data_IF_182638226791
#
_entry.id   IF_182638226791
#
_cell.length_a   1.000
_cell.length_b   1.000
_cell.length_c   1.000
_cell.angle_alpha   90.00
_cell.angle_beta   90.00
_cell.angle_gamma   90.00
#
_symmetry.space_group_name_H-M   'P 1'
#
loop_
_entity.id
_entity.type
_entity.pdbx_description
1 polymer ?
#
# COMPACT_ATOMS: atom_id res chain seq x y z
N UNK A 1 49.12 4.63 16.85
CA UNK A 1 48.52 5.38 17.82
C UNK A 1 47.43 6.42 17.29
N UNK A 2 46.08 6.01 16.84
CA UNK A 2 45.29 6.00 17.56
C UNK A 2 44.14 7.49 18.20
N UNK A 3 43.76 8.11 17.84
CA UNK A 3 42.86 9.55 18.07
C UNK A 3 41.81 9.94 17.28
N UNK A 4 40.55 8.84 16.97
CA UNK A 4 39.39 9.68 16.62
C UNK A 4 38.70 10.67 17.37
N UNK A 5 38.71 11.97 17.16
CA UNK A 5 37.70 13.25 17.73
C UNK A 5 36.35 12.54 17.83
N UNK A 6 35.71 12.77 19.75
CA UNK A 6 34.09 12.43 19.61
C UNK A 6 33.19 13.38 19.71
N UNK A 7 31.66 12.50 19.32
CA UNK A 7 30.49 13.13 18.63
C UNK A 7 30.45 14.07 20.30
N UNK A 8 29.37 15.44 19.60
CA UNK A 8 29.02 15.88 20.32
C UNK A 8 27.61 15.72 20.88
N UNK A 9 27.14 16.16 21.91
CA UNK A 9 25.64 15.61 22.51
C UNK A 9 24.69 15.98 22.21
N UNK A 10 23.64 15.17 22.35
CA UNK A 10 22.41 15.68 22.16
C UNK A 10 21.91 16.74 22.87
N UNK A 11 21.44 17.65 22.52
CA UNK A 11 20.83 18.78 23.03
C UNK A 11 19.00 18.00 23.27
N UNK A 12 18.72 18.07 24.73
CA UNK A 12 17.49 17.88 25.09
C UNK A 12 16.99 19.37 25.37
N UNK A 13 15.54 19.75 25.13
CA UNK A 13 15.05 21.28 25.46
C UNK A 13 14.09 20.36 26.77
N UNK A 14 13.93 21.09 27.67
CA UNK A 14 12.93 21.41 28.73
C UNK A 14 12.75 22.90 29.44
N UNK A 15 11.80 22.90 29.92
CA UNK A 15 10.76 23.99 30.28
C UNK A 15 10.15 24.76 29.91
N UNK A 16 8.94 25.41 29.93
CA UNK A 16 8.14 25.56 31.38
C UNK A 16 6.96 25.97 31.42
N UNK A 17 5.85 25.99 32.42
CA UNK A 17 5.07 26.66 32.84
C UNK A 17 4.29 25.37 33.36
N UNK A 18 4.12 25.24 35.00
CA UNK A 18 3.87 26.03 36.06
C UNK A 18 2.43 26.30 36.10
N UNK A 19 1.65 25.78 37.02
CA UNK A 19 0.54 25.29 37.48
C UNK A 19 0.59 24.68 38.89
N UNK A 20 0.42 25.23 40.15
CA UNK A 20 0.58 24.55 41.57
C UNK A 20 -0.64 24.13 42.07
N UNK A 21 -0.73 23.46 42.82
CA UNK A 21 -1.86 23.15 43.82
C UNK A 21 -1.69 22.01 44.78
N UNK A 22 -1.65 22.33 46.11
CA UNK A 22 -1.61 21.87 47.51
C UNK A 22 -2.55 21.22 47.73
N UNK A 23 -2.20 19.50 48.17
CA UNK A 23 -2.46 19.91 50.08
C UNK A 23 -3.00 18.08 50.47
N UNK A 24 -2.55 17.85 51.25
CA UNK A 24 -3.15 17.10 52.29
C UNK A 24 -2.73 15.65 52.62
N UNK A 25 -1.56 14.91 53.22
CA UNK A 25 -1.91 14.31 54.03
C UNK A 25 -2.49 13.00 54.02
N UNK A 26 -0.80 12.24 54.78
CA UNK A 26 -1.39 11.17 55.83
C UNK A 26 -0.55 10.26 56.08
N UNK A 27 0.39 10.07 57.42
CA UNK A 27 1.02 9.37 58.02
C UNK A 27 0.11 8.12 58.93
N UNK A 28 0.49 7.19 58.57
CA UNK A 28 1.53 6.50 59.17
C UNK A 28 1.08 4.88 60.10
N UNK A 29 1.76 3.82 60.28
CA UNK A 29 1.26 3.07 61.55
C UNK A 29 2.65 1.55 61.15
N UNK A 30 3.67 1.75 61.43
CA UNK A 30 4.22 0.36 61.79
C UNK A 30 3.76 -0.14 62.97
N UNK A 31 3.08 -1.42 63.53
CA UNK A 31 3.73 -2.21 64.24
C UNK A 31 4.02 -3.71 63.81
N UNK A 32 4.93 -4.85 64.42
CA UNK A 32 5.52 -5.99 63.98
C UNK A 32 5.06 -7.03 64.46
N UNK A 33 6.15 -8.02 64.48
CA UNK A 33 5.86 -9.98 64.91
C UNK A 33 4.86 -10.49 64.56
N UNK A 34 5.40 -12.31 64.03
CA UNK A 34 6.02 -12.84 64.34
C UNK A 34 5.47 -14.13 63.50
N UNK A 35 6.96 -14.93 63.07
CA UNK A 35 6.48 -16.91 62.98
C UNK A 35 5.38 -17.24 62.96
N UNK A 36 4.82 -18.16 61.79
CA UNK A 36 4.88 -19.58 61.40
C UNK A 36 4.92 -19.94 59.81
N UNK A 37 5.36 -20.77 59.48
CA UNK A 37 5.36 -21.99 58.60
C UNK A 37 4.14 -21.90 57.40
N UNK A 38 4.67 -22.25 56.44
CA UNK A 38 3.81 -23.53 55.50
C UNK A 38 4.69 -22.72 54.07
N UNK A 39 5.30 -24.07 53.60
CA UNK A 39 5.94 -23.70 52.21
C UNK A 39 4.95 -24.19 50.86
N UNK A 40 4.58 -23.29 50.34
CA UNK A 40 4.22 -23.66 49.03
C UNK A 40 5.11 -23.24 47.70
N UNK A 41 5.88 -23.69 47.26
CA UNK A 41 6.85 -23.48 46.27
C UNK A 41 6.32 -22.75 44.34
N UNK A 42 7.25 -21.66 44.37
CA UNK A 42 6.30 -21.35 43.14
C UNK A 42 7.87 -21.63 42.09
N UNK A 43 6.72 -21.90 40.44
CA UNK A 43 7.13 -22.37 39.64
C UNK A 43 9.14 -21.30 39.18
N UNK A 44 9.63 -22.32 38.85
CA UNK A 44 10.82 -21.69 38.37
C UNK A 44 11.09 -21.37 36.87
N UNK A 45 11.36 -19.82 37.18
CA UNK A 45 11.21 -19.02 36.08
C UNK A 45 12.28 -19.37 35.04
N UNK A 46 12.08 -20.56 33.65
CA UNK A 46 13.01 -20.45 32.64
C UNK A 46 14.33 -19.75 32.36
N UNK A 47 15.17 -19.42 32.31
CA UNK A 47 16.22 -18.56 31.96
C UNK A 47 16.06 -18.13 30.56
N UNK A 48 15.85 -16.63 30.25
CA UNK A 48 16.18 -16.58 28.40
C UNK A 48 17.94 -16.86 28.31
N UNK A 49 17.31 -17.54 27.00
CA UNK A 49 18.61 -17.66 26.24
C UNK A 49 19.03 -16.15 26.11
N UNK A 50 20.84 -17.12 26.13
CA UNK A 50 21.87 -15.95 25.87
C UNK A 50 21.43 -14.92 24.37
N UNK A 51 21.44 -13.84 24.06
CA UNK A 51 21.34 -12.70 22.99
C UNK A 51 22.53 -13.62 22.08
N UNK A 52 21.97 -13.70 21.13
CA UNK A 52 22.71 -14.34 19.55
C UNK A 52 23.82 -13.22 19.28
N UNK A 53 24.92 -13.85 18.84
CA UNK A 53 25.54 -13.10 18.42
C UNK A 53 24.95 -12.15 17.53
N UNK A 54 25.71 -10.93 17.72
CA UNK A 54 25.44 -9.76 16.02
C UNK A 54 26.04 -10.44 15.11
N UNK A 55 25.60 -11.13 14.56
CA UNK A 55 26.36 -11.74 12.76
C UNK A 55 26.89 -10.35 12.33
N UNK A 56 28.40 -10.23 12.15
CA UNK A 56 29.14 -9.57 11.16
C UNK A 56 28.51 -9.22 9.86
N UNK A 57 28.24 -8.13 9.65
CA UNK A 57 27.87 -7.46 8.51
C UNK A 57 28.43 -8.71 7.26
N UNK A 58 28.19 -8.94 6.45
CA UNK A 58 28.44 -9.79 5.10
C UNK A 58 29.00 -9.24 4.73
N UNK A 59 30.14 -8.99 4.12
CA UNK A 59 30.40 -8.77 2.45
C UNK A 59 29.64 -8.41 1.41
N UNK A 60 30.00 -7.37 0.34
CA UNK A 60 29.80 -7.07 -0.75
C UNK A 60 29.49 -8.44 -1.72
N UNK A 61 28.75 -9.05 -2.88
CA UNK A 61 28.80 -10.79 -3.53
C UNK A 61 28.15 -10.23 -4.66
N UNK A 62 28.80 -10.89 -5.37
CA UNK A 62 28.08 -10.90 -6.76
C UNK A 62 27.66 -12.67 -7.34
N UNK A 63 26.68 -12.73 -7.47
CA UNK A 63 25.77 -13.96 -7.74
C UNK A 63 26.51 -14.46 -9.61
N UNK A 64 26.16 -15.60 -10.02
CA UNK A 64 26.13 -15.97 -11.07
C UNK A 64 25.62 -15.27 -12.39
N UNK A 65 24.29 -15.05 -11.64
CA UNK A 65 23.54 -14.18 -12.39
C UNK A 65 23.58 -12.88 -12.38
N UNK A 66 24.93 -12.40 -11.96
CA UNK A 66 25.36 -10.50 -12.14
C UNK A 66 24.65 -10.56 -11.05
N UNK A 67 23.53 -10.65 -10.38
CA UNK A 67 23.18 -9.75 -9.16
C UNK A 67 23.85 -9.66 -7.91
N UNK A 68 23.98 -8.29 -7.43
CA UNK A 68 25.10 -8.12 -6.41
C UNK A 68 24.58 -7.72 -4.88
N UNK A 69 24.88 -8.29 -3.96
CA UNK A 69 24.31 -7.90 -2.62
C UNK A 69 25.40 -6.53 -1.81
N UNK A 70 24.55 -5.40 -1.37
CA UNK A 70 25.11 -4.77 -0.83
C UNK A 70 24.57 -5.15 0.79
N UNK A 71 25.41 -5.72 1.45
CA UNK A 71 24.72 -5.94 2.91
C UNK A 71 23.89 -5.11 3.70
N UNK A 72 23.45 -5.03 4.96
CA UNK A 72 21.67 -6.36 4.84
C UNK A 72 21.36 -6.64 3.43
N UNK A 73 20.96 -5.49 2.79
CA UNK A 73 19.64 -5.19 2.38
C UNK A 73 19.55 -5.03 0.85
N UNK A 74 20.09 -4.31 0.29
CA UNK A 74 19.85 -3.88 -1.06
C UNK A 74 20.83 -4.57 -2.12
N UNK A 75 19.91 -4.76 -2.97
CA UNK A 75 20.19 -6.31 -4.22
C UNK A 75 20.64 -4.91 -4.91
N UNK A 76 21.90 -5.04 -6.01
CA UNK A 76 21.69 -4.21 -7.16
C UNK A 76 22.12 -4.61 -8.81
N UNK A 77 22.08 -4.62 -9.84
CA UNK A 77 22.25 -4.57 -11.34
C UNK A 77 22.45 -3.90 -11.90
N UNK A 78 23.31 -3.91 -12.71
CA UNK A 78 23.86 -3.21 -14.47
C UNK A 78 23.33 -4.46 -15.65
N UNK A 79 22.47 -3.23 -16.39
CA UNK A 79 22.26 -4.22 -17.83
C UNK A 79 22.72 -3.14 -18.82
N UNK A 80 23.36 -3.69 -19.72
CA UNK A 80 23.96 -3.28 -21.13
C UNK A 80 24.56 -2.17 -21.01
N UNK A 81 25.72 -2.41 -20.03
CA UNK A 81 27.41 -1.46 -19.25
C UNK A 81 26.43 -0.29 -19.57
N UNK A 82 25.76 0.64 -18.66
CA UNK A 82 25.28 2.10 -18.12
C UNK A 82 26.40 2.70 -18.17
N UNK A 83 26.40 3.23 -19.12
CA UNK A 83 28.01 4.75 -18.88
C UNK A 83 27.42 5.47 -17.43
N UNK A 84 28.40 5.99 -17.13
CA UNK A 84 28.71 7.37 -16.32
C UNK A 84 27.61 8.52 -16.31
N UNK A 85 26.83 9.40 -15.98
CA UNK A 85 26.65 10.48 -16.83
C UNK A 85 25.92 11.53 -15.51
N UNK A 86 25.98 12.95 -15.63
CA UNK A 86 25.39 13.76 -15.09
C UNK A 86 23.98 14.26 -15.02
N UNK A 87 23.17 13.13 -16.13
CA UNK A 87 21.56 13.43 -16.07
C UNK A 87 20.99 11.79 -15.91
N UNK A 88 20.28 12.13 -15.03
CA UNK A 88 19.63 10.76 -13.83
C UNK A 88 18.08 11.08 -14.18
N UNK A 89 17.74 9.73 -15.15
CA UNK A 89 16.11 9.67 -15.15
C UNK A 89 15.89 8.55 -14.18
N UNK A 90 15.49 8.97 -12.99
CA UNK A 90 15.38 7.58 -12.48
C UNK A 90 14.15 7.35 -11.95
N UNK A 91 13.69 6.07 -12.24
CA UNK A 91 12.13 5.49 -12.31
C UNK A 91 11.98 4.37 -10.90
N UNK A 92 10.51 5.23 -10.35
CA UNK A 92 10.29 3.30 -10.14
C UNK A 92 9.64 2.28 -10.79
N UNK A 93 9.63 0.81 -10.19
CA UNK A 93 9.20 -0.28 -10.83
C UNK A 93 7.90 -0.60 -10.68
N UNK A 94 7.14 -0.49 -9.81
CA UNK A 94 5.93 -1.31 -9.36
C UNK A 94 5.01 -0.25 -9.21
N UNK A 95 3.69 -0.27 -10.04
CA UNK A 95 2.54 1.27 -10.33
C UNK A 95 2.91 1.60 -11.28
N UNK A 96 4.16 2.29 -11.62
CA UNK A 96 4.83 2.27 -12.63
C UNK A 96 5.53 2.44 -13.64
N UNK A 97 6.69 1.45 -13.65
CA UNK A 97 6.73 0.99 -15.01
C UNK A 97 6.38 -0.16 -15.48
N UNK A 98 5.83 -0.91 -14.31
CA UNK A 98 4.96 -1.62 -14.67
C UNK A 98 3.73 -2.53 -13.82
N UNK A 99 2.60 -3.01 -14.00
CA UNK A 99 1.30 -3.19 -12.93
C UNK A 99 1.62 -5.16 -13.19
N UNK A 100 1.41 -5.61 -12.28
CA UNK A 100 0.84 -6.89 -12.17
C UNK A 100 -0.32 -7.33 -13.55
N UNK A 101 -0.11 -8.52 -14.50
CA UNK A 101 -1.02 -8.69 -15.37
C UNK A 101 -2.27 -9.20 -14.75
N UNK A 102 -2.20 -9.77 -13.60
CA UNK A 102 -3.10 -10.66 -13.08
C UNK A 102 -4.10 -9.77 -12.22
N UNK A 103 -3.38 -8.20 -11.70
CA UNK A 103 -3.96 -7.59 -11.09
C UNK A 103 -4.12 -7.66 -9.29
N UNK A 104 -3.23 -8.68 -8.77
CA UNK A 104 -3.12 -9.00 -8.03
C UNK A 104 -2.03 -7.90 -7.06
N UNK A 105 -2.05 -7.41 -5.86
CA UNK A 105 -0.81 -6.40 -5.34
C UNK A 105 0.33 -7.26 -5.78
N UNK A 106 0.78 -8.36 -5.52
CA UNK A 106 2.08 -8.54 -5.84
C UNK A 106 2.04 -9.62 -6.42
N UNK A 107 3.17 -9.76 -7.74
CA UNK A 107 3.26 -10.18 -8.60
C UNK A 107 3.24 -11.76 -8.13
N UNK A 108 2.58 -12.75 -9.02
CA UNK A 108 2.22 -14.25 -9.23
C UNK A 108 3.99 -15.00 -9.12
N UNK A 109 4.37 -14.85 -10.60
CA UNK A 109 5.33 -15.07 -10.97
C UNK A 109 6.49 -13.92 -11.65
N UNK A 110 7.45 -14.37 -12.33
CA UNK A 110 8.14 -13.89 -13.52
C UNK A 110 7.57 -13.35 -14.04
N UNK A 111 6.51 -13.74 -14.93
CA UNK A 111 5.67 -13.84 -16.12
C UNK A 111 4.40 -12.29 -15.77
N UNK A 112 4.19 -12.20 -14.58
CA UNK A 112 3.07 -11.53 -13.75
C UNK A 112 3.21 -10.08 -14.05
N UNK A 113 3.61 -9.55 -15.19
CA UNK A 113 3.82 -7.83 -15.32
C UNK A 113 3.19 -7.86 -16.47
N UNK A 114 2.80 -6.81 -16.53
CA UNK A 114 2.25 -5.71 -17.80
C UNK A 114 2.76 -4.35 -17.73
N UNK A 115 3.37 -3.91 -19.04
CA UNK A 115 4.03 -2.41 -18.98
C UNK A 115 2.65 -1.26 -18.43
N UNK A 116 2.78 -0.28 -17.73
CA UNK A 116 1.61 0.28 -17.16
C UNK A 116 0.93 1.23 -18.03
N UNK A 117 1.31 1.21 -19.52
CA UNK A 117 0.42 1.24 -20.30
C UNK A 117 1.34 1.22 -22.09
N UNK A 118 0.83 1.07 -23.35
CA UNK A 118 1.94 0.61 -23.94
C UNK A 118 3.04 2.10 -24.77
N UNK A 119 2.84 2.88 -24.24
CA UNK A 119 3.90 3.97 -24.36
C UNK A 119 4.95 4.03 -23.19
N UNK A 120 4.25 3.24 -22.27
CA UNK A 120 5.80 3.18 -21.47
C UNK A 120 6.83 2.94 -21.57
N UNK A 121 7.45 1.66 -22.34
CA UNK A 121 8.35 1.55 -22.96
C UNK A 121 9.18 2.59 -23.77
N UNK A 122 8.90 3.11 -24.86
CA UNK A 122 9.40 3.88 -25.87
C UNK A 122 9.25 5.42 -25.23
N UNK A 123 8.72 5.71 -24.09
CA UNK A 123 8.88 7.07 -23.03
C UNK A 123 10.09 7.13 -22.15
N UNK A 124 10.49 5.73 -21.95
CA UNK A 124 11.36 5.51 -20.52
C UNK A 124 12.83 4.79 -21.92
N UNK A 125 12.59 4.38 -23.43
CA UNK A 125 13.73 4.86 -24.37
C UNK A 125 14.13 6.43 -24.53
N UNK A 126 12.89 6.71 -24.56
CA UNK A 126 13.22 8.44 -25.09
C UNK A 126 14.00 9.18 -24.02
N UNK A 127 14.23 8.90 -22.47
CA UNK A 127 14.85 9.42 -21.46
C UNK A 127 16.19 9.00 -21.93
N UNK A 128 16.80 7.75 -22.45
CA UNK A 128 18.24 7.27 -22.69
C UNK A 128 18.66 7.80 -24.14
N UNK A 129 17.76 8.10 -24.92
CA UNK A 129 18.01 8.99 -26.23
C UNK A 129 18.65 10.21 -25.79
N UNK A 130 17.63 10.91 -25.33
CA UNK A 130 17.84 12.49 -24.87
C UNK A 130 19.23 12.63 -23.78
N UNK A 131 19.73 11.31 -23.87
CA UNK A 131 21.23 11.45 -22.61
C UNK A 131 21.25 11.29 -21.76
N UNK A 132 19.97 10.31 -20.80
CA UNK A 132 20.01 10.23 -19.38
C UNK A 132 20.41 9.14 -19.18
N UNK A 133 21.34 8.84 -17.90
CA UNK A 133 21.30 7.35 -17.32
C UNK A 133 19.90 6.86 -16.89
N UNK A 134 19.51 6.09 -17.18
CA UNK A 134 18.09 4.95 -16.87
C UNK A 134 18.61 4.33 -15.55
N UNK A 135 17.89 4.53 -14.46
CA UNK A 135 18.23 4.24 -13.22
C UNK A 135 17.03 3.60 -12.48
N UNK A 136 16.59 2.50 -12.12
CA UNK A 136 15.24 1.97 -11.46
C UNK A 136 15.89 2.07 -9.66
N UNK A 137 14.64 2.36 -9.04
CA UNK A 137 15.18 2.55 -7.59
C UNK A 137 13.76 1.82 -7.12
N UNK A 138 13.77 0.59 -6.52
CA UNK A 138 12.68 -0.31 -5.98
C UNK A 138 12.19 -0.28 -4.46
N UNK A 139 11.10 -0.69 -4.03
CA UNK A 139 10.93 -1.12 -2.19
C UNK A 139 10.67 -2.38 -2.45
N UNK A 140 11.65 -3.69 -2.32
CA UNK A 140 11.34 -5.00 -2.71
C UNK A 140 11.25 -5.50 -1.09
N UNK A 141 10.06 -5.22 -0.35
CA UNK A 141 9.80 -5.84 1.22
C UNK A 141 9.38 -7.19 1.26
N UNK A 142 9.36 -7.86 0.18
CA UNK A 142 8.37 -9.04 -0.11
C UNK A 142 9.49 -10.04 0.53
N UNK A 143 11.14 -9.89 -0.22
CA UNK A 143 12.09 -9.89 0.13
C UNK A 143 12.91 -10.56 1.45
N UNK A 144 12.89 -9.40 2.31
CA UNK A 144 12.80 -8.98 3.36
C UNK A 144 14.62 -9.43 3.86
N UNK A 145 14.84 -10.03 5.08
CA UNK A 145 16.51 -10.36 4.57
C UNK A 145 16.66 -11.89 3.63
N UNK A 146 15.91 -12.38 3.09
CA UNK A 146 16.62 -13.93 2.72
C UNK A 146 17.05 -13.39 1.12
N UNK A 147 17.83 -12.95 0.96
CA UNK A 147 18.37 -12.01 -0.31
C UNK A 147 18.76 -13.46 -1.56
N UNK A 148 18.44 -14.50 -1.08
CA UNK A 148 18.69 -15.62 -2.09
C UNK A 148 17.58 -16.63 -1.85
N UNK A 149 16.61 -16.54 -1.81
CA UNK A 149 15.49 -17.23 -1.23
C UNK A 149 14.65 -17.52 -2.64
N UNK A 150 13.71 -17.99 -2.32
CA UNK A 150 12.75 -18.19 -3.58
C UNK A 150 12.26 -16.78 -3.99
N UNK A 151 12.01 -16.18 -2.83
CA UNK A 151 11.09 -14.54 -3.49
C UNK A 151 11.82 -13.73 -3.79
N UNK A 152 13.12 -14.06 -3.81
CA UNK A 152 14.19 -13.16 -4.42
C UNK A 152 14.67 -13.94 -5.75
N UNK A 153 14.60 -14.66 -5.80
CA UNK A 153 14.32 -15.53 -7.00
C UNK A 153 13.79 -14.80 -8.15
N UNK A 154 12.12 -15.12 -7.65
CA UNK A 154 11.47 -14.45 -8.54
C UNK A 154 11.23 -12.97 -8.50
N UNK A 155 11.63 -12.47 -7.38
CA UNK A 155 11.71 -10.57 -7.92
C UNK A 155 12.48 -10.16 -8.96
N UNK A 156 13.95 -10.93 -8.70
CA UNK A 156 14.91 -10.98 -9.46
C UNK A 156 14.66 -10.86 -11.17
N UNK A 157 13.94 -12.55 -11.16
CA UNK A 157 13.83 -12.57 -12.30
C UNK A 157 12.57 -12.10 -13.46
N UNK A 158 11.62 -11.15 -12.62
CA UNK A 158 10.66 -10.26 -13.02
C UNK A 158 11.50 -9.01 -13.22
N UNK A 159 12.04 -8.63 -12.44
CA UNK A 159 13.59 -7.07 -13.30
C UNK A 159 13.82 -7.78 -14.67
N UNK A 160 14.57 -9.06 -14.13
CA UNK A 160 15.45 -9.10 -14.88
C UNK A 160 14.58 -8.89 -16.63
N UNK A 161 13.72 -9.95 -16.39
CA UNK A 161 12.46 -9.72 -17.44
C UNK A 161 11.93 -8.36 -18.14
N UNK A 162 11.42 -7.62 -17.54
CA UNK A 162 11.27 -6.26 -17.13
C UNK A 162 12.28 -5.61 -18.52
N UNK A 163 13.85 -5.30 -17.81
CA UNK A 163 14.54 -4.65 -18.43
C UNK A 163 15.25 -5.33 -19.85
N UNK A 164 14.97 -6.54 -19.37
CA UNK A 164 15.54 -7.01 -21.22
C UNK A 164 14.42 -6.78 -22.10
N UNK A 165 13.07 -6.63 -21.69
CA UNK A 165 12.22 -6.24 -23.27
C UNK A 165 12.68 -4.99 -23.23
N UNK A 166 13.06 -3.53 -22.22
CA UNK A 166 12.90 -2.60 -22.16
C UNK A 166 13.67 -2.30 -23.42
N UNK A 167 15.04 -3.09 -23.47
CA UNK A 167 16.23 -3.11 -24.43
C UNK A 167 17.15 -2.18 -24.25
N UNK A 168 17.32 -1.41 -23.11
CA UNK A 168 18.30 -0.28 -22.87
C UNK A 168 19.47 -0.94 -21.74
N UNK A 169 20.32 -0.28 -21.84
CA UNK A 169 21.32 -0.06 -20.66
C UNK A 169 20.66 0.61 -19.44
N UNK A 170 20.37 0.08 -18.09
CA UNK A 170 19.92 0.19 -17.34
C UNK A 170 20.67 0.08 -15.54
N UNK A 171 20.43 0.44 -14.73
CA UNK A 171 20.98 0.44 -13.18
C UNK A 171 20.07 -0.13 -12.48
N UNK A 172 19.62 -0.92 -12.14
CA UNK A 172 18.80 -1.42 -10.54
C UNK A 172 19.53 -1.49 -9.45
N UNK A 173 18.75 -0.99 -8.55
CA UNK A 173 18.80 -0.76 -6.87
C UNK A 173 17.28 -1.21 -6.19
N UNK A 174 17.20 -2.45 -5.61
CA UNK A 174 16.42 -2.92 -5.14
C UNK A 174 16.57 -2.83 -3.48
N UNK A 175 15.99 -2.38 -2.72
CA UNK A 175 15.59 -2.44 -1.32
C UNK A 175 15.08 -3.11 -0.59
N UNK A 176 15.65 -4.13 0.25
CA UNK A 176 14.76 -5.40 0.80
C UNK A 176 14.35 -5.29 1.72
N UNK A 177 14.63 -4.51 2.59
CA UNK A 177 14.24 -3.79 4.16
C UNK A 177 13.86 -2.08 4.44
N UNK A 178 13.26 -2.67 5.49
CA UNK A 178 12.69 -1.29 6.24
C UNK A 178 13.77 -0.29 6.85
N UNK A 179 15.33 -0.07 5.90
CA UNK A 179 16.16 1.15 6.36
C UNK A 179 16.84 1.82 5.39
N UNK A 180 17.97 2.09 5.56
CA UNK A 180 18.18 3.64 5.16
C UNK A 180 17.96 3.02 3.03
N UNK A 181 17.96 2.09 3.09
CA UNK A 181 17.85 1.95 1.37
C UNK A 181 16.57 2.13 0.64
N UNK A 182 15.66 1.73 1.88
CA UNK A 182 14.49 2.39 1.35
C UNK A 182 13.74 3.42 1.25
N UNK A 183 12.93 3.47 0.04
CA UNK A 183 12.26 4.95 0.13
C UNK A 183 11.21 5.03 1.28
N UNK A 184 11.62 6.71 1.74
CA UNK A 184 11.46 7.62 1.35
C UNK A 184 12.93 7.81 1.68
N UNK A 185 13.82 6.79 2.17
CA UNK A 185 15.22 7.33 2.82
C UNK A 185 16.65 7.56 1.03
N UNK A 186 17.57 8.06 1.07
CA UNK A 186 18.19 8.24 0.39
C UNK A 186 19.43 7.22 -0.26
N UNK A 187 19.28 6.04 0.74
CA UNK A 187 20.64 5.06 0.77
C UNK A 187 20.94 4.94 -0.63
N UNK A 188 19.95 4.53 -1.05
CA UNK A 188 20.00 3.78 -2.53
C UNK A 188 20.42 4.81 -3.71
N UNK A 189 20.39 6.09 -3.65
CA UNK A 189 20.10 7.02 -4.21
C UNK A 189 22.04 7.29 -3.94
N UNK A 190 22.53 7.35 -2.77
CA UNK A 190 23.76 7.43 -2.37
C UNK A 190 24.77 6.49 -2.02
N UNK A 191 24.19 5.08 -2.17
CA UNK A 191 24.92 3.98 -3.15
C UNK A 191 25.59 4.27 -4.44
N UNK A 192 24.26 4.40 -4.69
CA UNK A 192 24.31 4.77 -7.01
C UNK A 192 25.48 5.74 -7.03
N UNK A 193 25.51 7.03 -5.99
CA UNK A 193 26.24 8.13 -6.62
C UNK A 193 27.85 7.98 -5.99
N UNK A 194 27.95 7.44 -4.88
CA UNK A 194 29.62 6.91 -4.26
C UNK A 194 30.19 5.96 -4.84
N UNK A 195 29.34 4.69 -5.59
CA UNK A 195 29.97 3.31 -6.45
C UNK A 195 29.81 3.37 -7.71
N UNK A 196 29.01 3.75 -7.70
CA UNK A 196 27.91 3.50 -9.32
C UNK A 196 27.45 3.98 -10.17
N UNK A 197 28.27 5.33 -10.32
CA UNK A 197 27.90 6.73 -11.29
C UNK A 197 29.41 6.88 -11.75
N UNK A 198 30.23 5.72 -11.26
CA UNK A 198 31.83 6.19 -12.24
C UNK A 198 32.53 7.18 -12.05
N UNK A 199 32.20 7.79 -10.35
CA UNK A 199 32.72 9.01 -9.87
C UNK A 199 32.15 10.18 -10.55
N UNK A 200 31.02 10.34 -11.58
CA UNK A 200 30.42 11.95 -12.09
C UNK A 200 29.27 12.08 -11.16
N UNK A 201 29.07 12.83 -10.54
CA UNK A 201 28.32 13.87 -9.40
C UNK A 201 26.95 14.26 -10.75
N UNK A 202 25.47 13.06 -10.41
CA UNK A 202 24.75 13.83 -10.67
C UNK A 202 24.10 15.28 -11.42
N UNK A 203 24.10 15.98 -12.07
CA UNK A 203 23.38 17.44 -12.14
C UNK A 203 21.86 16.98 -11.77
N UNK A 204 20.94 17.44 -10.27
CA UNK A 204 20.21 17.28 -9.84
C UNK A 204 18.90 18.11 -10.76
N UNK A 205 19.37 19.60 -11.25
CA UNK A 205 18.52 20.38 -11.74
C UNK A 205 18.07 19.43 -13.29
N UNK A 206 18.86 18.69 -13.72
CA UNK A 206 18.61 17.98 -15.17
C UNK A 206 18.35 16.18 -14.58
N UNK A 207 18.17 16.41 -13.56
CA UNK A 207 17.87 14.51 -12.73
C UNK A 207 16.42 14.48 -12.46
N UNK A 208 15.32 13.79 -12.73
CA UNK A 208 14.24 13.67 -12.52
C UNK A 208 13.82 11.99 -11.57
N UNK A 209 13.12 12.33 -10.87
CA UNK A 209 12.30 10.69 -10.38
C UNK A 209 10.82 10.56 -11.09
N UNK A 210 10.72 9.44 -11.74
CA UNK A 210 9.22 9.42 -11.94
C UNK A 210 8.80 8.29 -11.11
N UNK A 211 7.89 8.31 -10.30
CA UNK A 211 6.99 7.38 -9.47
C UNK A 211 5.35 7.32 -9.14
N UNK A 212 4.93 6.49 -8.21
CA UNK A 212 3.20 6.62 -8.54
C UNK A 212 3.22 6.44 -6.71
N UNK A 213 4.07 6.45 -6.02
CA UNK A 213 3.60 6.84 -4.67
C UNK A 213 3.97 8.26 -4.39
N UNK A 214 2.58 8.78 -4.38
CA UNK A 214 2.98 10.07 -4.56
C UNK A 214 2.34 10.92 -3.35
N UNK A 215 1.37 10.23 -2.36
CA UNK A 215 0.91 10.73 -1.61
C UNK A 215 -0.34 11.02 -1.85
N UNK A 216 -1.02 11.29 -3.32
CA UNK A 216 -2.85 11.53 -3.94
C UNK A 216 -3.29 10.70 -3.30
N UNK A 217 -4.88 11.30 -3.07
CA UNK A 217 -6.13 10.60 -2.39
C UNK A 217 -6.00 9.36 -3.35
N UNK A 218 -6.21 7.82 -2.88
CA UNK A 218 -5.72 6.73 -3.27
C UNK A 218 -4.37 5.75 -3.66
N UNK A 219 -3.27 6.62 -3.25
CA UNK A 219 -2.15 6.42 -3.15
C UNK A 219 -1.83 5.92 -1.83
N UNK A 220 -0.82 4.56 -2.15
CA UNK A 220 -0.63 3.51 -1.19
C UNK A 220 0.39 4.29 -0.29
N UNK A 221 1.14 5.15 -0.48
CA UNK A 221 2.28 5.65 0.33
C UNK A 221 2.38 7.27 -0.97
N UNK A 222 3.59 8.12 0.24
CA UNK A 222 4.25 9.32 -0.24
C UNK A 222 5.35 9.10 -0.55
N UNK A 223 6.05 7.57 -1.03
CA UNK A 223 7.69 7.42 -0.52
C UNK A 223 8.40 7.55 -1.57
N UNK A 224 7.92 7.92 -2.78
CA UNK A 224 8.57 8.11 -4.33
C UNK A 224 8.64 9.76 -4.13
N UNK A 225 7.70 10.41 -3.77
CA UNK A 225 7.83 12.17 -4.19
C UNK A 225 9.09 12.37 -3.01
N UNK A 226 8.81 11.93 -1.97
CA UNK A 226 9.34 12.50 -0.90
C UNK A 226 10.66 11.82 -1.19
N UNK A 227 10.89 10.85 -1.29
CA UNK A 227 12.39 10.43 -2.22
C UNK A 227 13.21 11.21 -2.73
N UNK A 228 12.23 11.54 -3.89
CA UNK A 228 12.40 12.83 -4.94
C UNK A 228 13.17 13.65 -4.30
N UNK A 229 12.49 14.74 -3.38
CA UNK A 229 12.09 15.64 -2.90
C UNK A 229 13.59 15.65 -1.79
N UNK A 230 13.88 14.70 -1.19
CA UNK A 230 14.94 14.43 -0.08
C UNK A 230 16.79 14.51 -0.63
N UNK A 231 16.24 13.88 -2.70
CA UNK A 231 17.46 13.77 -2.56
C UNK A 231 17.81 15.67 -3.65
N UNK A 232 16.43 16.01 -3.94
CA UNK A 232 17.01 17.57 -4.39
C UNK A 232 16.73 17.01 -5.98
N UNK A 233 15.63 16.34 -6.77
CA UNK A 233 15.59 16.15 -8.07
C UNK A 233 14.07 16.38 -8.07
N UNK A 234 13.81 16.55 -9.82
CA UNK A 234 12.21 17.17 -9.93
C UNK A 234 11.52 15.47 -9.21
N UNK A 235 10.23 15.30 -9.15
CA UNK A 235 9.07 14.75 -8.75
C UNK A 235 8.33 14.63 -10.46
N UNK A 236 7.88 13.41 -11.11
CA UNK A 236 7.21 13.54 -11.60
C UNK A 236 5.96 11.85 -11.87
N UNK A 237 5.00 12.03 -12.20
CA UNK A 237 3.93 11.38 -12.07
C UNK A 237 4.03 10.27 -13.66
N UNK A 238 3.88 8.61 -13.10
CA UNK A 238 3.69 7.95 -14.57
C UNK A 238 2.66 8.45 -15.21
N UNK A 239 1.71 9.07 -15.09
CA UNK A 239 -0.11 9.29 -15.73
C UNK A 239 0.68 10.42 -16.64
N UNK A 240 1.14 11.35 -15.77
CA UNK A 240 2.19 12.52 -17.03
C UNK A 240 2.75 12.11 -17.57
N UNK A 241 4.01 11.39 -17.38
CA UNK A 241 4.93 10.70 -18.51
C UNK A 241 4.38 10.01 -19.45
N UNK A 242 3.77 8.99 -19.38
CA UNK A 242 3.29 8.03 -20.22
C UNK A 242 1.94 8.45 -20.65
N UNK A 243 0.95 9.15 -19.84
CA UNK A 243 -0.45 9.02 -20.38
C UNK A 243 -1.25 7.73 -19.38
N UNK A 244 -2.70 7.43 -19.57
CA UNK A 244 -3.36 6.91 -18.69
C UNK A 244 -3.06 5.33 -18.49
N UNK A 245 -2.89 4.61 -17.36
CA UNK A 245 -2.81 3.63 -17.22
C UNK A 245 -3.77 2.64 -17.71
N UNK A 246 -3.22 1.38 -18.82
CA UNK A 246 -4.26 0.19 -19.16
C UNK A 246 -4.29 -0.80 -18.21
N UNK A 247 -5.37 -0.65 -18.04
CA UNK A 247 -6.23 -2.13 -17.50
C UNK A 247 -6.28 -1.73 -15.64
N UNK A 248 -7.03 -2.51 -14.70
CA UNK A 248 -7.00 -1.97 -13.58
C UNK A 248 -5.52 -2.05 -12.40
N UNK A 249 -5.05 -1.36 -11.51
CA UNK A 249 -4.26 -1.21 -10.74
C UNK A 249 -4.48 -2.27 -9.67
N UNK A 250 -3.80 -2.94 -8.81
CA UNK A 250 -3.78 -3.76 -8.10
C UNK A 250 -4.45 -2.82 -6.44
N UNK A 251 -5.33 -2.84 -5.80
CA UNK A 251 -5.51 -2.39 -4.80
C UNK A 251 -4.45 -2.33 -3.87
N UNK A 252 -3.95 -1.64 -3.39
CA UNK A 252 -2.92 -1.50 -1.89
C UNK A 252 -3.56 -2.05 -0.75
N UNK A 253 -2.66 -3.02 -0.34
CA UNK A 253 -3.35 -3.59 1.45
C UNK A 253 -3.64 -2.21 2.25
N UNK A 254 -4.78 -1.55 2.44
CA UNK A 254 -4.91 -0.06 2.60
C UNK A 254 -5.85 0.76 2.35
N UNK A 255 -6.85 0.11 1.82
CA UNK A 255 -8.19 0.50 1.41
C UNK A 255 -8.68 -0.14 2.79
N UNK A 256 -7.95 -0.70 3.96
CA UNK A 256 -8.12 -0.56 5.15
C UNK A 256 -8.25 0.29 5.97
N UNK A 257 -7.73 1.79 5.27
CA UNK A 257 -8.23 2.70 6.24
C UNK A 257 -9.28 3.03 6.44
N UNK A 258 -9.67 2.49 8.10
CA UNK A 258 -10.69 2.56 8.33
C UNK A 258 -11.33 4.00 8.44
N UNK A 259 -12.40 4.58 8.05
CA UNK A 259 -12.89 5.39 8.06
C UNK A 259 -14.12 4.69 9.37
N UNK A 260 -13.32 4.42 10.68
CA UNK A 260 -14.04 4.21 11.80
C UNK A 260 -14.80 5.52 12.78
N UNK A 261 -15.81 5.95 12.92
CA UNK A 261 -16.10 7.02 14.12
C UNK A 261 -17.26 6.20 14.37
N UNK A 262 -17.44 6.65 15.86
CA UNK A 262 -18.26 6.18 17.01
C UNK A 262 -19.62 4.80 16.41
N UNK A 263 -19.02 3.85 17.43
CA UNK A 263 -19.77 2.76 16.95
C UNK A 263 -18.90 1.37 16.26
N UNK A 264 -17.78 1.70 15.32
CA UNK A 264 -17.60 0.90 14.60
C UNK A 264 -17.99 0.96 13.26
N UNK A 265 -18.95 1.40 12.83
CA UNK A 265 -20.02 1.18 11.49
C UNK A 265 -19.20 2.07 10.41
N UNK A 266 -18.92 1.69 8.80
CA UNK A 266 -18.50 2.87 7.98
C UNK A 266 -19.12 3.63 7.82
N UNK A 267 -18.51 5.25 7.73
CA UNK A 267 -19.59 6.24 7.08
C UNK A 267 -18.63 6.83 5.91
N UNK A 268 -19.67 7.04 4.98
CA UNK A 268 -19.67 7.43 3.80
C UNK A 268 -19.40 9.13 3.95
N UNK A 269 -18.04 9.14 3.01
CA UNK A 269 -17.55 10.43 2.84
C UNK A 269 -18.63 11.68 2.27
N UNK A 270 -19.10 11.18 0.88
CA UNK A 270 -21.01 11.33 0.84
C UNK A 270 -22.19 10.95 1.45
N UNK A 271 -22.67 11.40 1.95
CA UNK A 271 -23.90 11.46 3.24
C UNK A 271 -25.26 10.64 2.13
N UNK A 272 -25.38 11.00 0.53
CA UNK A 272 -25.52 10.50 0.24
C UNK A 272 -25.63 8.69 -0.21
N UNK A 273 -24.50 8.19 -0.15
CA UNK A 273 -24.31 6.86 -0.41
C UNK A 273 -24.48 6.04 0.92
N UNK A 274 -24.83 6.58 1.97
CA UNK A 274 -24.89 6.03 3.47
C UNK A 274 -25.59 4.53 3.08
N UNK A 275 -26.81 4.97 2.18
CA UNK A 275 -27.61 3.68 1.86
C UNK A 275 -27.05 2.00 1.79
N UNK A 276 -26.15 3.04 0.56
CA UNK A 276 -25.71 1.84 -0.12
C UNK A 276 -24.32 1.29 0.58
N UNK A 277 -24.05 1.79 1.51
CA UNK A 277 -22.71 1.57 2.23
C UNK A 277 -23.66 0.16 3.80
N UNK A 278 -24.29 0.71 3.82
CA UNK A 278 -25.43 -0.18 4.92
C UNK A 278 -25.79 -1.01 4.24
N UNK A 279 -26.08 -1.11 3.53
CA UNK A 279 -26.90 -2.29 2.62
C UNK A 279 -25.59 -3.49 2.35
N UNK A 280 -23.95 -3.00 1.97
CA UNK A 280 -23.17 -4.22 1.89
C UNK A 280 -22.64 -4.11 2.95
N UNK A 281 -22.49 -3.64 3.80
CA UNK A 281 -21.97 -3.86 4.82
C UNK A 281 -23.05 -5.05 5.48
N UNK A 282 -24.09 -4.66 5.65
CA UNK A 282 -25.08 -5.95 6.42
C UNK A 282 -25.09 -7.44 5.23
N UNK A 283 -24.69 -6.99 3.93
CA UNK A 283 -24.64 -8.40 3.55
C UNK A 283 -22.94 -9.24 3.61
N UNK A 284 -22.32 -8.03 4.11
CA UNK A 284 -20.76 -8.82 4.16
C UNK A 284 -21.29 -9.73 6.10
N UNK A 285 -21.61 -9.28 7.27
CA UNK A 285 -22.52 -9.33 7.94
C UNK A 285 -23.37 -10.82 7.91
N UNK A 286 -24.12 -10.69 7.12
CA UNK A 286 -24.61 -11.56 6.64
C UNK A 286 -23.57 -13.54 6.28
N UNK A 287 -23.12 -12.52 5.50
CA UNK A 287 -22.21 -13.34 4.46
C UNK A 287 -21.14 -14.20 5.79
N UNK A 288 -20.65 -13.56 6.99
CA UNK A 288 -20.08 -13.63 7.60
C UNK A 288 -20.49 -14.68 8.49
N UNK A 289 -21.90 -14.77 9.22
CA UNK A 289 -22.14 -15.56 9.54
C UNK A 289 -23.02 -17.15 8.90
N UNK A 290 -23.20 -16.64 7.11
CA UNK A 290 -23.09 -18.03 6.64
C UNK A 290 -21.89 -18.40 6.00
N UNK A 291 -21.22 -18.17 6.46
CA UNK A 291 -19.45 -18.76 6.54
C UNK A 291 -19.05 -19.78 7.40
N UNK A 292 -19.75 -19.07 8.67
CA UNK A 292 -19.37 -20.54 9.81
C UNK A 292 -20.05 -21.89 9.41
N UNK A 293 -21.09 -21.98 8.35
CA UNK A 293 -21.55 -23.12 7.96
C UNK A 293 -20.82 -23.74 6.35
N UNK A 294 -20.76 -22.56 5.64
CA UNK A 294 -20.52 -22.45 4.30
C UNK A 294 -18.91 -22.02 4.29
N UNK A 295 -17.56 -22.51 4.08
CA UNK A 295 -16.08 -22.01 3.88
C UNK A 295 -16.80 -21.10 2.60
N UNK A 296 -17.26 -21.47 1.32
CA UNK A 296 -17.57 -20.48 0.47
C UNK A 296 -18.02 -19.07 0.41
N UNK A 297 -19.48 -18.82 1.67
CA UNK A 297 -19.82 -17.63 1.79
C UNK A 297 -18.42 -16.26 2.04
N UNK A 298 -17.35 -17.20 3.06
CA UNK A 298 -16.02 -16.04 3.47
C UNK A 298 -15.78 -15.22 2.48
N UNK A 299 -15.60 -15.65 0.96
CA UNK A 299 -15.49 -14.33 -0.22
C UNK A 299 -16.33 -13.72 -0.51
N UNK A 300 -17.39 -14.40 -0.62
CA UNK A 300 -18.81 -13.45 -0.72
C UNK A 300 -18.51 -12.20 0.70
N UNK A 301 -18.31 -12.92 1.64
CA UNK A 301 -18.12 -11.56 2.90
C UNK A 301 -17.60 -10.49 2.79
N UNK A 302 -16.35 -11.20 2.47
CA UNK A 302 -15.11 -10.40 2.11
C UNK A 302 -15.14 -9.12 0.70
N UNK A 303 -16.25 -9.95 -0.21
CA UNK A 303 -16.14 -9.22 -1.27
C UNK A 303 -17.33 -7.89 -1.16
N UNK A 304 -18.12 -7.93 -0.36
CA UNK A 304 -19.48 -7.02 0.26
C UNK A 304 -18.45 -5.71 1.23
N UNK A 305 -17.67 -6.30 2.23
CA UNK A 305 -16.96 -5.64 2.96
C UNK A 305 -16.56 -4.66 2.31
N UNK A 306 -15.12 -5.50 1.12
CA UNK A 306 -14.88 -4.19 0.32
C UNK A 306 -15.60 -3.32 -0.52
N UNK A 307 -16.51 -4.13 -1.34
CA UNK A 307 -17.55 -2.91 -1.72
C UNK A 307 -17.90 -1.44 -0.78
N UNK A 308 -18.24 -2.02 0.22
CA UNK A 308 -19.19 -1.24 1.37
C UNK A 308 -17.99 -0.13 1.78
N UNK A 309 -16.55 -0.19 2.14
CA UNK A 309 -15.72 0.36 1.94
C UNK A 309 -15.36 1.44 0.62
N UNK A 310 -15.45 0.72 -0.72
CA UNK A 310 -15.24 1.84 -1.65
C UNK A 310 -16.45 2.86 -2.24
N UNK A 311 -17.63 2.00 -2.04
CA UNK A 311 -18.74 3.15 -2.07
C UNK A 311 -18.97 4.04 -0.61
N UNK A 312 -18.21 4.18 0.04
CA UNK A 312 -17.87 5.37 1.14
C UNK A 312 -16.95 6.06 0.88
N UNK A 313 -16.02 5.28 0.17
CA UNK A 313 -15.07 6.72 0.06
C UNK A 313 -15.05 7.50 -0.92
N UNK A 314 -16.42 6.91 -2.14
CA UNK A 314 -16.59 8.08 -3.33
C UNK A 314 -17.17 8.72 -3.28
N UNK A 315 -16.61 10.24 -3.33
CA UNK A 315 -16.53 11.37 -3.19
C UNK A 315 -18.35 11.86 -3.55
N UNK A 316 -18.71 11.67 -4.70
CA UNK A 316 -20.13 12.12 -5.39
C UNK A 316 -21.29 11.26 -5.04
N UNK A 317 -22.44 11.69 -5.06
CA UNK A 317 -23.48 10.73 -5.31
C UNK A 317 -23.62 9.86 -5.86
N UNK A 318 -23.85 8.35 -5.98
CA UNK A 318 -24.10 7.46 -6.96
C UNK A 318 -25.41 6.84 -7.18
N UNK A 319 -25.75 7.26 -8.39
CA UNK A 319 -26.73 7.19 -9.21
C UNK A 319 -26.86 6.18 -10.20
N UNK A 320 -28.05 5.67 -10.75
CA UNK A 320 -28.34 4.85 -12.16
C UNK A 320 -26.92 5.95 -13.45
N UNK A 321 -27.09 7.07 -13.19
CA UNK A 321 -26.57 7.55 -14.26
C UNK A 321 -24.95 7.70 -14.27
N UNK A 322 -24.27 7.16 -13.26
CA UNK A 322 -22.88 7.20 -12.63
C UNK A 322 -22.19 5.72 -12.67
N UNK A 323 -23.64 4.74 -13.03
CA UNK A 323 -22.80 3.51 -12.43
C UNK A 323 -21.67 3.02 -13.33
N UNK A 324 -21.53 3.48 -14.00
CA UNK A 324 -20.66 3.06 -15.74
C UNK A 324 -19.22 3.44 -14.35
N UNK A 325 -19.02 4.69 -13.69
CA UNK A 325 -17.98 4.97 -13.24
C UNK A 325 -17.54 3.88 -11.82
N UNK A 326 -18.80 4.32 -11.20
CA UNK A 326 -18.56 3.31 -10.03
C UNK A 326 -18.16 1.66 -10.12
N UNK A 327 -18.56 1.13 -11.66
CA UNK A 327 -18.66 -0.01 -12.01
C UNK A 327 -17.05 -0.01 -12.38
N UNK A 328 -15.79 1.13 -12.58
CA UNK A 328 -14.71 0.95 -13.18
C UNK A 328 -13.92 0.92 -11.34
N UNK A 329 -14.56 1.34 -10.51
CA UNK A 329 -14.04 1.42 -9.29
C UNK A 329 -12.98 0.05 -8.63
N UNK A 330 -12.20 -0.35 -8.05
CA UNK A 330 -11.09 -1.46 -8.00
C UNK A 330 -12.07 -2.30 -6.65
N UNK A 331 -12.56 -3.37 -7.04
CA UNK A 331 -13.79 -4.04 -6.08
C UNK A 331 -14.65 -4.08 -6.28
N UNK A 332 -15.38 -3.19 -6.76
CA UNK A 332 -17.06 -3.30 -7.22
C UNK A 332 -16.99 -4.43 -8.91
N UNK A 333 -17.46 -5.56 -8.28
CA UNK A 333 -17.70 -6.26 -9.90
C UNK A 333 -19.20 -6.57 -10.33
N UNK A 334 -19.34 -7.30 -11.44
CA UNK A 334 -20.51 -7.09 -12.22
C UNK A 334 -21.56 -7.92 -11.50
N UNK A 335 -21.61 -8.48 -10.39
CA UNK A 335 -22.51 -8.95 -9.07
C UNK A 335 -22.67 -7.41 -8.35
N UNK A 336 -22.01 -7.40 -7.80
CA UNK A 336 -21.77 -5.79 -6.67
C UNK A 336 -22.87 -4.40 -7.14
N UNK A 337 -22.37 -4.54 -8.89
CA UNK A 337 -23.12 -3.47 -9.89
C UNK A 337 -24.51 -3.60 -9.89
N UNK A 338 -24.91 -5.10 -9.65
CA UNK A 338 -26.11 -6.10 -10.25
C UNK A 338 -26.79 -5.29 -9.00
N UNK A 339 -26.41 -5.26 -8.10
CA UNK A 339 -26.73 -5.02 -6.02
C UNK A 339 -27.08 -4.02 -5.69
N UNK A 340 -25.99 -3.08 -6.70
CA UNK A 340 -25.88 -1.52 -6.45
C UNK A 340 -27.24 -0.88 -7.26
N UNK A 341 -27.17 -1.50 -8.29
CA UNK A 341 -28.36 -1.16 -9.39
C UNK A 341 -29.83 -1.46 -9.04
N UNK A 342 -29.84 -2.32 -8.19
CA UNK A 342 -30.76 -2.93 -7.34
C UNK A 342 -31.38 -2.24 -5.89
N UNK A 343 -30.54 -1.89 -5.61
CA UNK A 343 -31.01 -1.06 -4.56
C UNK A 343 -31.41 0.46 -4.57
N UNK A 344 -30.38 0.59 -5.94
CA UNK A 344 -30.76 2.22 -6.20
C UNK A 344 -32.46 2.50 -7.04
N UNK A 345 -32.77 1.39 -7.55
CA UNK A 345 -34.15 0.91 -8.01
C UNK A 345 -34.93 0.56 -7.47
N UNK A 346 -35.12 -0.23 -5.96
CA UNK A 346 -35.63 -0.85 -5.44
C UNK A 346 -36.15 -0.10 -4.13
N UNK A 347 -34.54 0.08 -3.84
CA UNK A 347 -34.59 0.74 -1.98
C UNK A 347 -34.01 -0.35 -0.96
N UNK A 348 -34.03 -1.70 -1.93
CA UNK A 348 -33.56 -2.84 -1.16
C UNK A 348 -32.96 -4.06 -2.01
N UNK A 349 -32.63 -4.89 -1.28
CA UNK A 349 -31.39 -6.05 -1.98
C UNK A 349 -32.04 -7.05 -1.70
N UNK A 350 -32.41 -8.12 -2.73
CA UNK A 350 -33.16 -9.34 -2.56
C UNK A 350 -32.20 -10.65 -1.89
N UNK A 351 -30.97 -10.63 -1.59
CA UNK A 351 -30.00 -11.30 -0.65
C UNK A 351 -30.19 -10.88 0.74
N UNK A 352 -30.55 -9.64 0.94
CA UNK A 352 -31.34 -9.10 2.36
C UNK A 352 -32.42 -9.41 2.76
N UNK A 353 -33.43 -9.99 1.59
CA UNK A 353 -35.13 -10.13 2.18
C UNK A 353 -35.27 -11.25 2.73
N UNK A 354 -35.58 -11.24 4.44
CA UNK A 354 -35.69 -12.44 5.24
C UNK A 354 -34.84 -12.06 6.14
N UNK A 355 -34.52 -10.89 6.63
CA UNK A 355 -33.94 -10.73 8.15
C UNK A 355 -35.65 -9.93 8.87
N UNK A 356 -35.63 -9.67 9.41
CA UNK A 356 -36.69 -8.67 10.29
C UNK A 356 -36.61 -7.59 10.26
N UNK A 357 -37.29 -6.38 10.10
CA UNK A 357 -37.51 -5.16 10.56
C UNK A 357 -36.60 -4.67 11.62
N UNK A 358 -35.54 -4.03 11.52
CA UNK A 358 -34.92 -3.00 12.52
C UNK A 358 -33.96 -2.14 11.95
N UNK A 359 -34.38 -0.82 11.21
CA UNK A 359 -34.16 0.34 11.79
C UNK A 359 -34.98 1.69 10.92
N UNK A 360 -36.03 1.96 11.74
CA UNK A 360 -37.04 3.06 10.96
C UNK A 360 -36.15 4.43 10.01
N UNK A 361 -36.52 3.99 9.38
CA UNK A 361 -36.68 5.40 8.35
C UNK A 361 -37.70 5.05 7.15
N UNK A 362 -39.10 5.36 8.10
CA UNK A 362 -40.34 5.82 7.27
C UNK A 362 -40.47 6.83 6.59
N UNK A 363 -39.94 6.70 5.40
CA UNK A 363 -40.65 7.93 4.33
C UNK A 363 -41.29 7.01 2.93
N UNK A 364 -42.58 7.07 3.10
CA UNK A 364 -43.59 6.48 2.29
C UNK A 364 -43.04 6.38 1.17
N UNK A 365 -43.29 4.84 0.53
CA UNK A 365 -43.42 4.62 -1.12
C UNK A 365 -43.83 5.23 -1.81
N UNK A 366 -43.38 6.37 -3.03
CA UNK A 366 -44.90 6.50 -3.45
C UNK A 366 -45.55 5.89 -4.18
N UNK A 367 -46.83 6.20 -4.06
CA UNK A 367 -48.08 5.09 -4.88
C UNK A 367 -47.86 5.31 -6.23
N UNK A 368 -47.64 4.05 -6.80
CA UNK A 368 -47.40 3.81 -8.00
C UNK A 368 -49.23 3.83 -8.70
N UNK A 369 -49.41 4.75 -9.35
CA UNK A 369 -50.89 4.83 -10.06
C UNK A 369 -51.05 4.21 -11.43
N UNK A 370 -51.35 3.21 -10.67
CA UNK A 370 -51.90 1.72 -11.87
C UNK A 370 -52.35 2.49 -12.95
N UNK A 371 -51.99 2.41 -13.74
CA UNK A 371 -52.05 3.04 -15.29
C UNK A 371 -52.09 1.82 -16.26
N UNK A 372 -52.10 0.73 -15.57
CA UNK A 372 -52.32 -0.43 -16.76
C UNK A 372 -53.32 -0.95 -16.80
N UNK A 373 -54.46 -0.41 -16.35
CA UNK A 373 -55.86 -0.64 -16.96
C UNK A 373 -57.21 0.29 -17.43
N UNK A 374 -56.17 1.32 -18.03
CA UNK A 374 -57.60 1.98 -19.08
C UNK A 374 -56.98 2.00 -20.55
N UNK A 375 -56.08 1.30 -21.10
CA UNK A 375 -56.13 1.32 -22.55
C UNK A 375 -56.61 -0.58 -22.92
N UNK A 376 -58.14 -1.29 -22.07
CA UNK A 376 -58.25 -2.01 -22.98
C UNK A 376 -60.13 -2.08 -23.14
N UNK A 377 -60.09 -0.81 -23.37
CA UNK A 377 -61.60 -0.44 -23.75
C UNK A 377 -61.93 0.80 -24.90
N UNK A 378 -61.25 0.74 -25.81
CA UNK A 378 -61.52 1.43 -27.00
C UNK A 378 -61.29 1.11 -28.46
N UNK A 379 -60.79 -0.29 -28.21
CA UNK A 379 -61.16 -0.78 -29.98
C UNK A 379 -62.29 -2.25 -29.64
N UNK A 380 -63.81 -1.64 -29.80
CA UNK A 380 -64.93 -2.28 -30.28
C UNK A 380 -66.06 -1.72 -30.02
#
# INVERSE_FOLDING_TARGET
>A
MSGRPKRAPKRSRKYSEEEELDDDLLSEEEVPLDEDSEEEEKPKKKAKAPPKPKKQAAAPSTNSSGWSVEPPSLLYKSYGNPRPNTKIAAVDLDGTMVNTKSAAQFPKDESDYKWFNKSTPSVIRGYHESGHKVVIFTNQGGIKSAITGKMAEKVKGRIDAVVAELGIPVQVFAATMDDLYRKPETGMWDFFCQGHNGGVKPDLSKSFYVGDAAGRPGDFADSDKAFAAAIGIRFRLPEEEFGDMEGKRALPPGVMKKNKSEGGKLVAVNSDNSGLVDVFSQLAEKFFEDAKIDSKAKFKAISSNKVAAVLADFPAKITLNNLKEVGKLQGVGKGSLIKIQEFLETGTVSELSGVDDLAGVGKAAPQLKDTGKEMANKFM
#
